data_IF_463360535739
#
_entry.id   IF_463360535739
#
_cell.length_a   1.000
_cell.length_b   1.000
_cell.length_c   1.000
_cell.angle_alpha   90.00
_cell.angle_beta   90.00
_cell.angle_gamma   90.00
#
_symmetry.space_group_name_H-M   'P 1'
#
loop_
_entity.id
_entity.type
_entity.pdbx_description
1 polymer ?
#
# COMPACT_ATOMS: atom_id res chain seq x y z
N UNK A 1 -68.82 -22.60 -13.77
CA UNK A 1 -68.61 -22.52 -15.20
C UNK A 1 -67.10 -22.82 -15.75
N UNK A 2 -66.76 -23.66 -15.89
CA UNK A 2 -66.59 -24.15 -16.93
C UNK A 2 -65.47 -23.83 -17.76
N UNK A 3 -64.51 -24.84 -17.74
CA UNK A 3 -63.96 -25.79 -18.93
C UNK A 3 -63.06 -25.12 -19.34
N UNK A 4 -61.77 -25.59 -20.22
CA UNK A 4 -61.64 -27.31 -20.38
C UNK A 4 -60.86 -26.98 -21.65
N UNK A 5 -58.91 -27.23 -21.52
CA UNK A 5 -58.47 -28.44 -22.27
C UNK A 5 -58.32 -28.14 -23.46
N UNK A 6 -57.18 -28.35 -24.01
CA UNK A 6 -56.45 -29.33 -24.35
C UNK A 6 -55.04 -29.01 -25.37
N UNK A 7 -53.92 -30.04 -24.62
CA UNK A 7 -53.39 -31.00 -25.40
C UNK A 7 -52.36 -31.09 -26.42
N UNK A 8 -51.24 -31.17 -26.28
CA UNK A 8 -50.14 -32.55 -27.50
C UNK A 8 -49.42 -31.74 -28.09
N UNK A 9 -48.35 -31.85 -28.88
CA UNK A 9 -47.94 -33.36 -28.54
C UNK A 9 -46.36 -33.56 -28.79
N UNK A 10 -45.66 -34.50 -28.23
CA UNK A 10 -44.44 -35.40 -28.36
C UNK A 10 -43.80 -35.56 -29.62
N UNK A 11 -42.55 -35.86 -29.62
CA UNK A 11 -41.21 -36.55 -30.61
C UNK A 11 -40.35 -36.19 -30.62
N UNK A 12 -39.41 -37.00 -29.87
CA UNK A 12 -38.55 -38.26 -29.85
C UNK A 12 -37.25 -37.93 -30.01
N UNK A 13 -36.30 -38.20 -29.46
CA UNK A 13 -35.28 -38.98 -29.44
C UNK A 13 -35.11 -39.67 -30.61
N UNK A 14 -33.61 -39.87 -31.57
CA UNK A 14 -32.26 -41.00 -31.22
C UNK A 14 -31.00 -40.58 -31.11
N UNK A 15 -30.07 -40.78 -30.35
CA UNK A 15 -29.04 -42.25 -30.14
C UNK A 15 -28.01 -41.83 -31.51
N UNK A 16 -27.17 -42.25 -31.25
CA UNK A 16 -26.21 -42.65 -32.12
C UNK A 16 -24.65 -42.43 -31.58
N UNK A 17 -23.76 -42.91 -30.90
CA UNK A 17 -22.19 -43.62 -30.46
C UNK A 17 -21.61 -44.03 -31.52
N UNK A 18 -20.70 -43.74 -31.89
CA UNK A 18 -19.62 -44.24 -31.34
C UNK A 18 -17.90 -43.87 -32.28
N UNK A 19 -16.94 -44.33 -31.42
CA UNK A 19 -15.40 -45.05 -31.33
C UNK A 19 -14.62 -44.18 -32.99
N UNK A 20 -13.56 -43.81 -32.70
CA UNK A 20 -12.29 -44.03 -33.80
C UNK A 20 -11.17 -43.13 -33.85
N UNK A 21 -10.51 -43.93 -33.28
CA UNK A 21 -8.48 -43.72 -32.98
C UNK A 21 -8.20 -43.14 -34.45
N UNK A 22 -7.19 -41.94 -34.17
CA UNK A 22 -5.70 -42.43 -34.59
C UNK A 22 -4.78 -41.33 -35.37
N UNK A 23 -3.89 -40.97 -34.47
CA UNK A 23 -2.42 -40.54 -34.85
C UNK A 23 -1.98 -39.76 -36.29
N UNK A 24 -1.13 -38.88 -36.12
CA UNK A 24 -0.40 -38.39 -37.54
C UNK A 24 -0.46 -37.50 -37.66
N UNK A 25 1.22 -36.90 -36.88
CA UNK A 25 2.38 -36.11 -37.26
C UNK A 25 2.24 -34.91 -38.31
N UNK A 26 3.00 -34.03 -37.73
CA UNK A 26 4.18 -33.35 -38.03
C UNK A 26 3.94 -31.88 -39.37
N UNK A 27 4.47 -30.82 -38.72
CA UNK A 27 5.22 -29.74 -39.17
C UNK A 27 4.49 -28.36 -39.84
N UNK A 28 5.31 -27.53 -39.24
CA UNK A 28 5.88 -26.15 -39.26
C UNK A 28 4.69 -25.09 -40.04
N UNK A 29 4.97 -24.19 -39.23
CA UNK A 29 5.40 -23.00 -40.46
C UNK A 29 4.96 -21.67 -39.71
N UNK A 30 5.85 -20.71 -38.94
CA UNK A 30 5.36 -19.55 -38.96
C UNK A 30 5.43 -18.84 -40.14
N UNK A 31 4.65 -17.47 -40.62
CA UNK A 31 5.86 -16.48 -39.83
C UNK A 31 4.42 -15.00 -39.66
N UNK A 32 4.84 -13.65 -38.79
CA UNK A 32 4.58 -12.90 -38.97
C UNK A 32 3.41 -11.86 -39.05
N UNK A 33 3.72 -10.52 -38.46
CA UNK A 33 3.28 -9.97 -38.51
C UNK A 33 2.10 -8.94 -38.12
N UNK A 34 2.01 -8.05 -37.31
CA UNK A 34 2.29 -6.48 -36.97
C UNK A 34 1.72 -5.46 -36.13
N UNK A 35 2.01 -5.47 -35.62
CA UNK A 35 1.26 -3.51 -35.19
C UNK A 35 0.08 -3.51 -34.71
N UNK A 36 -0.01 -2.75 -33.27
CA UNK A 36 -0.47 -1.75 -33.12
C UNK A 36 -0.63 -0.94 -31.17
N UNK A 37 -0.05 -0.30 -31.21
CA UNK A 37 -0.38 1.09 -30.06
C UNK A 37 -0.81 0.92 -29.02
N UNK A 38 0.57 1.46 -28.57
CA UNK A 38 0.14 2.00 -27.04
C UNK A 38 -1.16 3.33 -27.29
N UNK A 39 -1.81 3.19 -25.54
CA UNK A 39 -2.55 4.16 -25.37
C UNK A 39 -2.00 4.70 -24.04
N UNK A 40 -1.22 5.72 -24.06
CA UNK A 40 -1.10 6.90 -23.14
C UNK A 40 -2.04 7.05 -21.97
N UNK A 41 -2.31 6.61 -20.75
CA UNK A 41 -2.83 7.32 -19.82
C UNK A 41 -2.04 7.41 -18.41
N UNK A 42 -2.05 8.94 -17.94
CA UNK A 42 -1.60 9.61 -17.36
C UNK A 42 -2.67 9.45 -16.32
N UNK A 43 -2.58 8.57 -14.82
CA UNK A 43 -2.99 9.20 -13.85
C UNK A 43 -2.17 8.23 -12.59
N UNK A 44 -1.79 8.84 -11.78
CA UNK A 44 -0.92 8.65 -10.32
C UNK A 44 -2.63 8.60 -9.86
N UNK A 45 -2.53 7.15 -9.01
CA UNK A 45 -3.32 6.66 -7.89
C UNK A 45 -3.41 5.41 -7.82
N UNK A 46 -2.84 5.10 -6.92
CA UNK A 46 -2.85 3.84 -6.04
C UNK A 46 -4.24 3.16 -5.82
N UNK A 47 -4.30 1.95 -6.70
CA UNK A 47 -6.10 1.99 -6.42
C UNK A 47 -6.16 0.49 -5.31
N UNK A 48 -5.32 0.62 -4.64
CA UNK A 48 -5.66 -0.50 -3.07
C UNK A 48 -5.64 -2.00 -3.14
N UNK A 49 -5.12 -2.46 -4.57
CA UNK A 49 -5.53 -3.50 -4.73
C UNK A 49 -4.28 -4.56 -5.43
N UNK A 50 -3.69 -4.71 -4.42
CA UNK A 50 -2.25 -5.79 -4.08
C UNK A 50 -3.01 -7.30 -4.89
N UNK A 51 -2.36 -7.15 -6.04
CA UNK A 51 -2.61 -8.49 -6.88
C UNK A 51 -1.79 -9.51 -6.24
N UNK A 52 -1.71 -10.58 -5.40
CA UNK A 52 -0.73 -11.50 -4.81
C UNK A 52 -1.53 -12.81 -5.47
N UNK A 53 -0.35 -13.74 -6.35
CA UNK A 53 -0.93 -14.32 -6.70
C UNK A 53 -0.27 -15.94 -5.52
N UNK A 54 -1.03 -16.49 -4.88
CA UNK A 54 -0.67 -17.27 -3.60
C UNK A 54 -0.06 -18.30 -4.50
N UNK A 55 1.55 -18.65 -4.17
CA UNK A 55 2.13 -19.96 -3.88
C UNK A 55 2.16 -19.90 -2.10
N UNK A 56 0.63 -21.07 -1.18
CA UNK A 56 0.94 -21.20 -0.23
C UNK A 56 2.02 -22.54 -0.12
N UNK A 57 3.40 -21.95 0.88
CA UNK A 57 3.84 -23.15 1.50
C UNK A 57 3.77 -23.08 2.79
N UNK A 58 2.98 -24.40 3.16
CA UNK A 58 2.56 -24.75 4.61
C UNK A 58 3.93 -24.65 5.23
N UNK A 59 4.42 -24.34 5.71
CA UNK A 59 5.33 -24.55 7.15
C UNK A 59 4.85 -24.87 8.65
N UNK A 60 4.86 -25.84 9.00
CA UNK A 60 4.63 -26.13 10.45
C UNK A 60 5.58 -25.63 11.64
N UNK A 61 4.65 -25.33 12.52
CA UNK A 61 4.49 -24.37 13.13
C UNK A 61 5.82 -25.50 14.25
N UNK A 62 6.98 -24.63 15.45
CA UNK A 62 7.91 -24.76 16.39
C UNK A 62 8.91 -24.45 15.94
N UNK A 63 9.57 -23.51 16.01
CA UNK A 63 11.03 -23.11 16.21
C UNK A 63 10.70 -21.68 16.78
N UNK A 64 10.92 -21.28 17.97
CA UNK A 64 11.38 -20.20 18.48
C UNK A 64 12.95 -19.72 17.95
N UNK A 65 12.83 -19.31 17.04
CA UNK A 65 13.88 -19.23 16.65
C UNK A 65 14.44 -17.44 16.75
N UNK A 66 15.37 -17.00 17.80
CA UNK A 66 15.86 -15.97 18.41
C UNK A 66 17.62 -16.23 18.06
N UNK A 67 17.38 -16.17 16.57
CA UNK A 67 18.91 -15.76 16.48
C UNK A 67 19.00 -15.51 14.82
N UNK A 68 19.02 -15.05 14.28
CA UNK A 68 19.29 -13.81 12.68
C UNK A 68 20.88 -13.51 13.79
N UNK A 69 21.89 -14.36 12.90
CA UNK A 69 23.12 -14.08 12.71
C UNK A 69 23.09 -12.97 12.17
N UNK A 70 23.71 -12.11 11.90
CA UNK A 70 24.44 -10.62 11.04
C UNK A 70 25.76 -11.47 10.49
N UNK A 71 25.56 -12.10 9.37
CA UNK A 71 26.30 -12.33 8.65
C UNK A 71 26.34 -10.89 7.24
N UNK A 72 27.30 -10.35 7.84
CA UNK A 72 27.42 -9.32 6.28
C UNK A 72 28.26 -10.27 5.34
N UNK A 73 27.61 -11.22 4.61
CA UNK A 73 28.24 -11.64 3.38
C UNK A 73 27.93 -10.07 2.20
N UNK A 74 28.87 -9.25 2.33
CA UNK A 74 28.85 -8.77 0.61
C UNK A 74 28.90 -9.59 -0.36
N UNK A 75 28.03 -10.74 -0.72
CA UNK A 75 28.46 -11.02 -1.99
C UNK A 75 28.40 -10.27 -2.97
N UNK A 76 29.39 -9.05 -3.16
CA UNK A 76 29.11 -8.43 -4.43
C UNK A 76 29.91 -9.17 -5.95
N UNK A 77 28.34 -9.62 -6.52
CA UNK A 77 29.05 -9.93 -7.70
C UNK A 77 29.41 -9.06 -8.74
N UNK A 78 30.51 -9.40 -9.15
CA UNK A 78 30.99 -8.73 -9.93
C UNK A 78 30.22 -7.76 -10.97
N UNK A 79 29.39 -6.99 -10.81
CA UNK A 79 28.31 -5.89 -11.78
C UNK A 79 29.50 -5.56 -12.81
N UNK A 80 28.78 -6.49 -14.25
CA UNK A 80 28.77 -5.64 -15.61
C UNK A 80 29.32 -3.80 -15.23
N UNK A 81 30.43 -3.76 -15.90
CA UNK A 81 30.45 -2.19 -15.98
C UNK A 81 29.74 -1.59 -17.04
N UNK A 82 28.71 -0.94 -16.87
CA UNK A 82 28.06 0.27 -17.76
C UNK A 82 28.77 0.75 -17.99
N UNK A 83 29.02 1.33 -19.54
CA UNK A 83 29.76 2.34 -19.55
C UNK A 83 28.97 3.57 -18.97
N UNK A 84 29.39 4.19 -18.58
CA UNK A 84 28.28 5.62 -17.75
C UNK A 84 27.87 6.31 -19.42
N UNK A 85 26.58 6.63 -18.81
CA UNK A 85 26.22 7.66 -20.56
C UNK A 85 26.45 9.05 -20.15
N UNK A 86 27.50 9.29 -20.38
CA UNK A 86 27.48 10.82 -20.05
C UNK A 86 27.31 11.83 -20.76
N UNK A 87 26.76 10.96 -21.64
CA UNK A 87 25.75 12.12 -22.35
C UNK A 87 24.36 12.38 -22.55
N UNK A 88 23.54 11.23 -21.72
CA UNK A 88 22.59 11.03 -21.75
C UNK A 88 21.52 12.58 -21.77
N UNK A 89 22.03 13.41 -20.39
CA UNK A 89 21.55 14.98 -20.56
C UNK A 89 21.77 15.87 -21.41
N UNK A 90 22.82 15.56 -22.41
CA UNK A 90 23.37 16.37 -23.38
C UNK A 90 21.99 17.50 -24.07
N UNK A 91 20.99 16.82 -24.31
CA UNK A 91 19.94 17.43 -24.84
C UNK A 91 19.16 18.37 -24.09
N UNK A 92 19.02 18.34 -22.29
CA UNK A 92 18.63 18.90 -21.77
C UNK A 92 19.00 20.51 -21.63
N UNK A 93 18.00 21.12 -21.45
CA UNK A 93 18.24 22.70 -21.08
C UNK A 93 19.12 22.99 -20.14
N UNK A 94 20.36 23.97 -20.26
CA UNK A 94 21.18 24.25 -18.58
C UNK A 94 20.29 25.37 -18.02
N UNK A 95 18.94 25.40 -18.02
CA UNK A 95 18.30 26.39 -17.16
C UNK A 95 17.12 25.44 -17.13
N UNK A 96 17.26 24.46 -16.87
CA UNK A 96 15.77 23.14 -16.38
C UNK A 96 15.73 23.28 -15.08
N UNK A 97 14.92 23.14 -14.20
CA UNK A 97 14.01 23.61 -12.69
C UNK A 97 14.15 21.28 -12.47
N UNK A 98 13.91 21.11 -13.49
CA UNK A 98 13.24 19.71 -13.20
C UNK A 98 13.66 18.69 -14.33
N UNK A 99 14.54 17.67 -14.07
CA UNK A 99 15.32 16.59 -14.43
C UNK A 99 14.48 14.95 -13.96
N UNK A 100 14.23 14.28 -15.42
CA UNK A 100 13.44 13.12 -14.94
C UNK A 100 14.08 12.16 -16.14
N UNK A 101 15.45 11.35 -15.76
CA UNK A 101 15.77 10.55 -16.12
C UNK A 101 15.57 8.53 -15.92
N UNK A 102 14.16 8.48 -15.37
CA UNK A 102 13.63 7.09 -15.46
C UNK A 102 14.37 5.97 -16.62
N UNK A 103 14.32 4.81 -16.25
CA UNK A 103 14.67 3.54 -17.25
C UNK A 103 15.76 4.07 -17.76
N UNK A 104 16.47 4.32 -17.54
CA UNK A 104 18.13 5.16 -18.28
C UNK A 104 19.12 4.04 -17.80
N UNK A 105 19.49 3.14 -16.78
CA UNK A 105 20.15 2.46 -17.11
C UNK A 105 21.49 3.01 -15.93
N UNK A 106 21.18 4.06 -15.34
CA UNK A 106 22.30 5.00 -14.66
C UNK A 106 22.54 4.41 -12.99
N UNK A 107 23.92 4.10 -13.53
CA UNK A 107 24.53 3.65 -12.44
C UNK A 107 25.22 4.47 -11.30
N UNK A 108 25.89 5.97 -11.95
CA UNK A 108 26.56 6.45 -11.37
C UNK A 108 25.75 8.25 -11.51
N UNK A 109 25.47 8.58 -10.48
CA UNK A 109 24.93 9.96 -10.86
C UNK A 109 26.28 11.13 -11.12
N UNK A 110 27.27 11.21 -10.97
CA UNK A 110 28.43 11.98 -11.28
C UNK A 110 28.64 11.73 -12.67
N UNK A 111 28.27 10.57 -13.29
CA UNK A 111 28.25 10.46 -14.46
C UNK A 111 27.06 11.54 -15.55
N UNK A 112 26.36 11.72 -14.72
CA UNK A 112 25.24 12.57 -15.24
C UNK A 112 25.71 13.87 -15.37
N UNK A 113 26.77 14.63 -14.98
CA UNK A 113 27.53 16.05 -14.74
C UNK A 113 26.37 16.91 -14.10
N UNK A 114 25.60 16.61 -13.26
CA UNK A 114 24.39 17.64 -12.94
C UNK A 114 24.90 19.38 -12.57
N UNK A 115 26.21 19.57 -12.37
CA UNK A 115 26.85 20.25 -11.80
C UNK A 115 26.24 21.99 -12.88
N UNK A 116 26.04 21.27 -14.38
CA UNK A 116 25.76 22.01 -15.30
C UNK A 116 24.35 22.77 -15.49
N UNK A 117 23.10 22.58 -14.13
CA UNK A 117 22.16 22.89 -13.84
C UNK A 117 21.98 23.62 -12.93
N UNK A 118 22.17 24.74 -12.78
CA UNK A 118 21.93 25.32 -11.87
C UNK A 118 20.98 25.79 -10.94
N UNK A 119 20.00 25.79 -11.97
CA UNK A 119 18.39 25.59 -11.46
C UNK A 119 17.54 24.81 -11.16
N UNK A 120 17.98 23.39 -11.27
CA UNK A 120 17.89 22.02 -10.65
C UNK A 120 16.90 21.97 -9.19
N UNK A 121 15.44 22.11 -9.17
CA UNK A 121 14.57 22.00 -8.27
C UNK A 121 14.43 20.68 -7.96
N UNK A 122 13.89 19.72 -9.06
CA UNK A 122 13.93 18.38 -8.61
C UNK A 122 14.50 17.24 -9.93
N UNK A 123 14.80 16.35 -9.28
CA UNK A 123 15.73 15.54 -9.87
C UNK A 123 15.12 14.21 -9.68
N UNK A 124 14.47 13.42 -10.94
CA UNK A 124 13.85 12.19 -10.66
C UNK A 124 14.72 10.86 -11.78
N UNK A 125 15.39 9.77 -10.97
CA UNK A 125 16.15 8.90 -11.36
C UNK A 125 15.64 7.80 -11.01
N UNK A 126 14.35 7.45 -11.19
CA UNK A 126 13.41 6.31 -10.53
C UNK A 126 14.26 5.20 -11.89
N UNK A 127 14.04 3.88 -11.18
CA UNK A 127 14.25 2.45 -11.64
C UNK A 127 15.83 2.64 -13.15
N UNK A 128 17.05 2.92 -12.01
CA UNK A 128 18.29 2.59 -12.22
C UNK A 128 18.96 1.90 -11.27
N UNK A 129 20.08 1.91 -12.01
CA UNK A 129 21.07 0.96 -10.91
C UNK A 129 21.80 1.63 -10.49
N UNK A 130 21.32 3.03 -9.54
CA UNK A 130 22.25 3.48 -8.24
C UNK A 130 22.49 3.12 -7.42
N UNK A 131 23.52 3.11 -7.08
CA UNK A 131 24.23 2.34 -5.40
C UNK A 131 24.33 3.28 -4.43
N UNK A 132 25.08 4.57 -4.98
CA UNK A 132 25.50 5.69 -3.97
C UNK A 132 24.49 6.81 -4.25
N UNK A 133 24.58 7.95 -3.42
CA UNK A 133 23.81 9.30 -4.22
C UNK A 133 25.24 10.21 -3.63
N UNK A 134 25.62 10.42 -4.89
CA UNK A 134 26.92 11.21 -4.85
C UNK A 134 25.85 12.30 -6.23
N UNK A 135 25.30 13.36 -5.27
CA UNK A 135 24.79 14.72 -5.67
C UNK A 135 26.17 15.59 -5.92
N UNK A 136 26.52 16.60 -6.71
CA UNK A 136 27.68 17.85 -6.88
C UNK A 136 26.81 18.61 -5.66
N UNK A 137 27.87 19.09 -4.80
CA UNK A 137 27.02 20.20 -3.64
C UNK A 137 26.61 21.24 -4.31
N UNK A 138 27.32 21.68 -5.80
CA UNK A 138 26.44 22.70 -6.22
C UNK A 138 24.65 22.87 -6.24
N UNK A 139 24.25 21.40 -6.41
CA UNK A 139 22.89 21.43 -6.21
C UNK A 139 22.19 21.67 -5.15
N UNK A 140 23.05 21.88 -4.19
CA UNK A 140 22.58 21.71 -2.54
C UNK A 140 21.90 23.11 -2.40
N UNK A 141 21.73 24.08 -3.05
CA UNK A 141 21.23 25.51 -2.99
C UNK A 141 19.51 25.58 -3.33
N UNK A 142 19.45 24.85 -4.45
CA UNK A 142 18.51 24.61 -5.09
C UNK A 142 17.86 23.16 -5.24
N UNK A 143 18.13 22.25 -5.12
CA UNK A 143 17.49 21.10 -4.97
C UNK A 143 16.23 21.01 -3.56
N UNK A 144 14.81 20.49 -4.20
CA UNK A 144 13.98 20.42 -3.05
C UNK A 144 13.27 18.89 -2.85
N UNK A 145 13.40 18.25 -4.41
CA UNK A 145 13.00 17.23 -4.76
C UNK A 145 13.80 16.23 -5.25
N UNK A 146 13.99 14.97 -4.61
CA UNK A 146 15.01 13.74 -5.20
C UNK A 146 13.80 12.18 -4.93
N UNK A 147 13.93 11.80 -6.40
CA UNK A 147 13.32 11.07 -6.50
C UNK A 147 14.34 9.80 -7.14
N UNK A 148 14.68 8.62 -6.04
CA UNK A 148 15.72 7.51 -6.06
C UNK A 148 14.73 6.25 -5.68
N UNK A 149 13.39 6.38 -6.51
CA UNK A 149 12.61 5.04 -6.65
C UNK A 149 13.60 4.06 -7.50
N UNK A 150 13.14 2.60 -6.67
CA UNK A 150 13.84 1.58 -7.45
C UNK A 150 15.04 1.59 -8.04
N UNK A 151 16.21 1.75 -6.57
CA UNK A 151 17.69 1.25 -7.12
C UNK A 151 18.10 0.61 -6.49
N UNK A 152 19.67 0.71 -6.57
CA UNK A 152 20.20 -0.56 -5.49
C UNK A 152 21.04 0.16 -4.58
N UNK A 153 20.50 1.42 -3.86
CA UNK A 153 20.60 1.89 -2.94
C UNK A 153 20.86 0.99 -1.38
N UNK A 154 21.88 0.76 -0.41
CA UNK A 154 21.75 0.46 0.47
C UNK A 154 22.29 1.26 1.66
N UNK A 155 22.97 2.40 1.59
CA UNK A 155 23.00 3.51 2.93
C UNK A 155 22.38 4.70 1.69
N UNK A 156 21.51 5.29 3.20
CA UNK A 156 21.46 6.91 2.60
C UNK A 156 22.63 7.76 3.31
N UNK A 157 23.52 8.16 2.74
CA UNK A 157 24.43 9.18 2.74
C UNK A 157 24.76 10.29 2.16
N UNK A 158 25.40 11.32 1.87
CA UNK A 158 26.02 12.39 1.07
C UNK A 158 25.00 13.31 0.66
N UNK A 159 24.14 13.40 2.01
CA UNK A 159 23.17 14.82 1.88
C UNK A 159 23.23 15.66 3.13
N UNK A 160 24.49 15.79 3.46
CA UNK A 160 24.44 16.61 4.35
C UNK A 160 24.59 18.16 4.11
N UNK A 161 24.70 18.63 3.09
CA UNK A 161 24.95 19.50 2.54
C UNK A 161 23.02 20.36 1.59
N UNK A 162 22.58 19.30 1.45
CA UNK A 162 21.24 19.28 1.20
C UNK A 162 20.04 19.87 1.83
N UNK A 163 20.38 20.65 2.42
CA UNK A 163 19.42 20.88 3.74
C UNK A 163 17.73 21.52 3.26
N UNK A 164 17.64 21.97 1.62
CA UNK A 164 16.66 22.40 1.35
C UNK A 164 15.96 21.23 1.17
N UNK A 165 15.87 19.95 0.96
CA UNK A 165 15.28 18.77 0.40
C UNK A 165 13.86 18.81 1.19
N UNK A 166 12.62 18.61 0.68
CA UNK A 166 11.55 18.47 0.99
C UNK A 166 10.57 17.43 1.17
N UNK A 167 11.32 16.80 -0.46
CA UNK A 167 10.63 14.78 -0.76
C UNK A 167 11.84 14.93 -1.06
N UNK A 168 12.04 13.03 -0.25
CA UNK A 168 12.82 12.41 -0.52
C UNK A 168 12.42 11.03 -0.70
N UNK A 169 12.13 10.33 -1.86
CA UNK A 169 11.64 8.90 -2.01
C UNK A 169 12.95 7.74 -2.53
N UNK A 170 12.99 7.17 -1.37
CA UNK A 170 14.35 6.49 -1.44
C UNK A 170 13.50 4.64 -1.41
N UNK A 171 12.03 4.61 -2.10
CA UNK A 171 11.48 3.31 -1.62
C UNK A 171 12.00 2.48 -3.37
N UNK A 172 11.63 0.83 -3.14
CA UNK A 172 12.49 -0.05 -3.94
C UNK A 172 14.27 0.28 -3.71
N UNK A 173 14.78 0.20 -2.51
CA UNK A 173 15.74 0.00 -2.57
C UNK A 173 16.46 -1.33 -1.43
N UNK A 174 17.63 -1.07 -0.91
CA UNK A 174 17.91 -1.92 -0.21
C UNK A 174 18.55 -1.32 0.98
N UNK A 175 18.42 -0.28 1.27
CA UNK A 175 18.05 0.50 2.82
C UNK A 175 18.36 -0.38 4.27
N UNK A 176 18.72 -0.97 5.33
CA UNK A 176 18.97 -1.58 5.79
C UNK A 176 18.31 -0.56 7.35
N UNK A 177 19.22 0.91 7.50
CA UNK A 177 19.01 1.50 8.52
C UNK A 177 18.96 2.96 8.12
N UNK A 178 18.29 3.94 8.60
CA UNK A 178 17.45 5.37 8.58
C UNK A 178 18.81 5.95 9.13
N UNK A 179 19.39 6.37 8.34
CA UNK A 179 20.57 7.32 9.02
C UNK A 179 20.86 8.70 8.14
N UNK A 180 21.72 10.02 8.44
CA UNK A 180 22.10 11.06 7.51
C UNK A 180 21.14 11.49 7.28
N UNK A 181 19.86 11.49 7.87
CA UNK A 181 18.28 12.18 7.30
C UNK A 181 18.02 13.48 8.29
N UNK A 182 18.44 12.99 9.60
CA UNK A 182 18.45 14.26 10.97
C UNK A 182 18.61 15.35 10.83
N UNK A 183 19.45 16.06 9.70
CA UNK A 183 19.60 17.19 9.37
C UNK A 183 19.13 18.11 8.38
N UNK A 184 17.95 17.25 8.15
CA UNK A 184 16.98 17.26 6.87
C UNK A 184 16.09 18.21 7.19
N UNK A 185 16.05 19.39 7.96
CA UNK A 185 15.26 20.26 8.68
C UNK A 185 13.95 20.43 7.95
N UNK A 186 14.04 20.73 6.62
CA UNK A 186 12.88 20.71 5.90
C UNK A 186 11.92 20.29 4.97
N UNK A 187 12.49 18.94 5.20
CA UNK A 187 11.95 17.65 5.06
C UNK A 187 10.60 17.36 5.33
N UNK A 188 9.39 17.44 4.49
CA UNK A 188 8.04 17.05 4.79
C UNK A 188 7.71 15.85 4.35
N UNK A 189 8.22 15.16 3.25
CA UNK A 189 7.83 14.08 2.86
C UNK A 189 9.12 12.74 2.43
N UNK A 190 8.93 11.60 3.50
CA UNK A 190 9.88 10.79 3.39
C UNK A 190 9.19 9.09 2.61
N UNK A 191 9.98 8.75 1.60
CA UNK A 191 9.31 7.41 1.39
C UNK A 191 10.10 6.39 1.24
N UNK A 192 10.47 5.28 2.00
CA UNK A 192 11.28 4.25 1.78
C UNK A 192 10.22 3.10 2.08
N UNK A 193 9.21 2.81 1.14
CA UNK A 193 8.48 1.60 0.87
C UNK A 193 9.23 0.32 0.26
N UNK A 194 9.82 -0.52 0.56
CA UNK A 194 10.23 -2.09 -0.11
C UNK A 194 11.67 -1.61 0.47
N UNK A 195 12.10 -1.58 1.38
CA UNK A 195 13.58 -1.73 1.70
C UNK A 195 13.96 -2.38 2.97
N UNK A 196 14.49 -2.77 3.21
CA UNK A 196 15.09 -3.89 4.78
C UNK A 196 15.38 -3.33 6.12
N UNK A 197 14.21 -2.51 6.24
CA UNK A 197 14.61 -1.62 7.84
C UNK A 197 13.74 -2.07 8.42
N UNK A 198 14.50 -2.45 9.80
CA UNK A 198 13.68 -3.46 10.98
C UNK A 198 13.62 -2.28 12.54
N UNK A 199 13.95 -1.74 12.28
CA UNK A 199 14.21 -0.16 13.16
C UNK A 199 13.70 1.02 12.72
N UNK A 200 12.81 1.82 13.43
CA UNK A 200 12.77 3.32 12.59
C UNK A 200 13.43 4.02 14.01
N UNK A 201 14.60 4.98 13.10
CA UNK A 201 15.58 5.72 13.87
C UNK A 201 16.23 6.46 13.09
N UNK A 202 17.06 7.61 13.63
CA UNK A 202 17.23 8.61 12.85
C UNK A 202 16.31 9.63 11.87
N UNK A 203 15.40 9.80 12.90
CA UNK A 203 13.93 10.93 12.35
C UNK A 203 14.63 11.58 13.22
N UNK A 204 15.25 11.97 13.74
CA UNK A 204 15.37 13.45 15.20
C UNK A 204 15.48 14.06 14.20
N UNK A 205 14.65 15.40 15.11
CA UNK A 205 14.83 16.98 14.29
C UNK A 205 14.05 16.82 13.11
N UNK A 206 13.26 16.12 12.41
CA UNK A 206 12.67 16.33 11.05
C UNK A 206 11.09 16.81 11.92
N UNK A 207 11.12 17.79 12.31
CA UNK A 207 9.95 18.20 12.98
C UNK A 207 8.77 19.08 12.03
N UNK A 208 9.58 19.05 10.70
CA UNK A 208 8.35 19.30 9.63
C UNK A 208 7.66 18.13 8.72
N UNK A 209 8.16 16.97 8.90
CA UNK A 209 8.06 15.79 8.45
C UNK A 209 6.34 15.93 8.61
N UNK A 210 5.43 15.50 7.47
CA UNK A 210 3.95 15.54 7.62
C UNK A 210 3.73 14.00 6.95
N UNK A 211 4.62 13.25 5.97
CA UNK A 211 4.28 11.93 5.57
C UNK A 211 5.32 10.93 5.75
N UNK A 212 5.01 10.40 6.16
CA UNK A 212 6.36 9.43 6.14
C UNK A 212 6.02 7.78 6.05
N UNK A 213 6.34 7.27 4.62
CA UNK A 213 6.22 6.01 4.40
C UNK A 213 6.87 4.50 4.17
N UNK A 214 6.56 3.96 5.28
CA UNK A 214 7.63 2.68 5.58
C UNK A 214 7.15 1.24 5.49
N UNK A 215 6.02 1.70 4.39
CA UNK A 215 5.18 -0.04 3.90
C UNK A 215 6.47 -1.16 3.40
N UNK A 216 6.08 -2.43 3.88
CA UNK A 216 6.96 -3.45 2.89
C UNK A 216 8.32 -3.70 3.53
N UNK A 217 8.69 -3.61 4.69
CA UNK A 217 10.15 -3.15 5.47
C UNK A 217 9.55 -4.53 6.45
N UNK A 218 10.47 -4.47 7.13
CA UNK A 218 10.95 -5.23 8.36
C UNK A 218 10.74 -5.38 10.26
N UNK A 219 9.57 -4.02 9.84
CA UNK A 219 9.69 -3.19 11.73
C UNK A 219 8.80 -4.05 12.37
N UNK A 220 9.52 -4.00 13.71
CA UNK A 220 8.58 -4.78 14.64
C UNK A 220 7.84 -4.32 15.64
N UNK A 221 8.67 -2.92 16.05
CA UNK A 221 7.64 -1.60 16.72
C UNK A 221 7.94 -0.64 16.11
N UNK A 222 6.87 0.18 16.75
CA UNK A 222 6.89 1.87 16.53
C UNK A 222 7.60 2.46 17.74
N UNK A 223 8.18 3.11 17.11
CA UNK A 223 9.58 4.34 17.63
C UNK A 223 10.17 5.02 16.70
N UNK A 224 10.94 5.91 17.61
CA UNK A 224 11.86 6.99 16.77
C UNK A 224 10.75 8.16 16.26
N UNK A 225 9.70 8.29 16.87
CA UNK A 225 8.48 9.19 16.16
C UNK A 225 8.68 10.30 17.15
N UNK A 226 8.94 10.55 18.08
CA UNK A 226 9.07 11.03 19.52
C UNK A 226 9.34 12.96 19.13
N UNK A 227 9.94 12.93 18.14
CA UNK A 227 10.04 14.27 17.16
C UNK A 227 9.27 15.04 16.13
N UNK A 228 8.56 14.29 15.91
CA UNK A 228 7.74 14.15 14.54
C UNK A 228 6.36 15.05 14.80
N UNK A 229 6.26 16.05 15.13
CA UNK A 229 5.35 16.88 15.85
C UNK A 229 4.28 17.47 14.46
N UNK A 230 4.27 17.00 13.24
CA UNK A 230 4.01 17.61 11.86
C UNK A 230 3.74 16.98 11.35
N UNK A 231 3.58 15.13 11.85
CA UNK A 231 2.90 13.92 11.14
C UNK A 231 1.83 13.96 11.14
N UNK A 232 1.13 13.62 9.76
CA UNK A 232 0.04 14.04 9.62
C UNK A 232 -0.75 12.35 8.61
N UNK A 233 0.40 11.77 8.21
CA UNK A 233 -0.07 10.50 7.67
C UNK A 233 1.38 9.45 7.84
N UNK A 234 1.21 8.19 8.43
CA UNK A 234 2.30 7.22 8.93
C UNK A 234 1.28 6.24 8.08
N UNK A 235 2.56 5.51 7.42
CA UNK A 235 1.88 4.24 6.08
C UNK A 235 2.90 3.30 6.51
N UNK A 236 2.73 2.33 7.82
CA UNK A 236 3.29 1.10 8.22
C UNK A 236 2.97 -0.26 7.24
N UNK A 237 2.28 -0.41 6.30
CA UNK A 237 1.82 -1.54 6.03
C UNK A 237 2.77 -2.77 5.15
N UNK A 238 2.47 -4.20 5.63
CA UNK A 238 3.42 -5.00 5.14
C UNK A 238 4.68 -5.08 6.27
N UNK A 239 4.17 -5.60 7.50
CA UNK A 239 5.58 -4.98 8.24
C UNK A 239 5.63 -6.47 9.16
N UNK A 240 6.14 -6.29 10.73
CA UNK A 240 6.40 -7.33 11.57
C UNK A 240 5.53 -6.78 12.70
N UNK A 241 4.71 -5.53 12.82
CA UNK A 241 4.51 -4.58 13.78
C UNK A 241 3.18 -5.51 14.58
N UNK A 242 3.82 -5.54 15.87
CA UNK A 242 2.67 -6.41 16.98
C UNK A 242 2.20 -5.56 17.92
N UNK A 243 2.35 -4.49 18.13
CA UNK A 243 1.63 -3.11 18.64
C UNK A 243 1.42 -2.18 18.12
N UNK A 244 0.42 -1.07 18.63
CA UNK A 244 0.28 0.46 18.23
C UNK A 244 0.66 1.40 19.15
N UNK A 245 1.70 0.86 20.30
CA UNK A 245 2.43 1.48 21.18
C UNK A 245 3.94 2.17 20.44
N UNK A 246 3.88 3.70 21.03
CA UNK A 246 4.72 4.66 20.25
C UNK A 246 3.91 5.91 19.61
N UNK A 247 3.15 5.82 19.45
CA UNK A 247 1.95 6.56 18.26
C UNK A 247 1.60 7.54 19.78
N UNK A 248 2.67 7.87 20.53
CA UNK A 248 1.39 8.64 21.60
C UNK A 248 1.97 10.20 21.26
N UNK A 249 3.41 10.50 20.92
CA UNK A 249 3.58 11.69 20.45
C UNK A 249 3.31 12.35 18.80
N UNK A 250 2.36 11.41 18.45
CA UNK A 250 2.02 12.08 17.00
C UNK A 250 0.71 12.47 17.22
N UNK A 251 0.33 13.38 17.88
CA UNK A 251 -0.63 14.07 17.92
C UNK A 251 -1.70 14.93 17.00
N UNK A 252 -0.62 15.23 16.10
CA UNK A 252 -1.19 15.67 14.24
C UNK A 252 -1.50 14.61 13.67
N UNK A 253 -1.66 13.24 13.97
CA UNK A 253 -2.13 11.85 13.09
C UNK A 253 -3.31 12.09 12.86
N UNK A 254 -3.40 12.04 11.25
CA UNK A 254 -5.01 12.20 10.51
C UNK A 254 -5.06 10.49 9.97
N UNK A 255 -3.74 9.97 9.34
CA UNK A 255 -4.06 9.11 8.26
C UNK A 255 -3.25 8.19 9.08
N UNK A 256 -3.60 6.44 9.85
CA UNK A 256 -2.75 5.50 10.28
C UNK A 256 -3.04 4.27 9.21
N UNK A 257 -1.99 3.64 8.33
CA UNK A 257 -2.29 2.59 7.52
C UNK A 257 -1.45 1.74 8.12
N UNK A 258 -1.52 0.33 8.47
CA UNK A 258 -0.91 -0.85 9.08
C UNK A 258 -1.42 -2.22 8.82
N UNK A 259 -1.77 -1.80 7.50
CA UNK A 259 -2.37 -3.26 6.87
C UNK A 259 -1.23 -4.31 7.25
N UNK A 260 -1.70 -5.80 6.68
CA UNK A 260 -0.85 -6.94 6.80
C UNK A 260 0.15 -6.74 7.81
N UNK A 261 -0.19 -6.71 8.80
CA UNK A 261 0.79 -6.48 9.75
C UNK A 261 0.46 -7.82 11.13
N UNK A 262 0.46 -7.66 12.55
CA UNK A 262 0.19 -8.84 13.31
C UNK A 262 -0.46 -8.41 14.79
N UNK A 263 -1.14 -7.03 14.66
CA UNK A 263 -1.76 -6.33 15.59
C UNK A 263 -3.00 -7.70 16.29
N UNK A 264 -2.98 -7.06 17.57
CA UNK A 264 -3.94 -8.12 17.80
C UNK A 264 -4.79 -7.60 18.60
N UNK A 265 -4.71 -5.78 18.86
CA UNK A 265 -5.78 -4.86 19.96
C UNK A 265 -5.50 -3.74 19.60
N UNK A 266 -6.08 -2.60 19.31
CA UNK A 266 -6.43 -1.14 19.28
C UNK A 266 -5.61 -0.12 20.03
N UNK A 267 -5.02 -0.68 21.35
CA UNK A 267 -4.36 0.18 22.34
C UNK A 267 -3.39 0.92 21.64
N UNK A 268 -3.38 2.46 22.44
CA UNK A 268 -2.33 3.12 21.84
C UNK A 268 -3.17 4.33 20.91
N UNK A 269 -4.14 3.98 20.25
CA UNK A 269 -5.12 4.74 19.05
C UNK A 269 -6.00 5.81 20.23
N UNK A 270 -6.31 5.55 21.36
CA UNK A 270 -5.94 6.47 22.21
C UNK A 270 -5.39 7.89 22.45
N UNK A 271 -4.36 7.71 22.42
CA UNK A 271 -3.34 8.79 21.90
C UNK A 271 -3.80 9.66 20.63
N UNK A 272 -4.55 9.77 20.20
CA UNK A 272 -4.36 10.00 18.29
C UNK A 272 -5.53 10.89 18.28
N UNK A 273 -5.96 11.65 18.72
CA UNK A 273 -7.89 12.64 18.81
C UNK A 273 -7.86 13.02 17.29
N UNK A 274 -6.49 13.40 16.65
CA UNK A 274 -7.15 13.26 14.95
C UNK A 274 -7.48 12.87 14.17
N UNK A 275 -7.17 11.48 14.55
CA UNK A 275 -7.41 10.00 13.73
C UNK A 275 -8.56 10.29 12.78
N UNK A 276 -8.62 10.28 11.29
CA UNK A 276 -9.52 10.26 10.30
C UNK A 276 -9.44 9.12 10.19
N UNK A 277 -8.98 8.57 9.41
CA UNK A 277 -8.56 7.43 8.56
C UNK A 277 -7.85 6.25 9.20
N UNK A 278 -8.22 4.99 9.32
CA UNK A 278 -7.66 4.31 10.03
C UNK A 278 -7.61 2.83 9.09
N UNK A 279 -6.31 1.90 8.25
CA UNK A 279 -6.12 1.22 7.53
C UNK A 279 -5.68 0.16 8.25
N UNK A 280 -6.12 -1.20 8.72
CA UNK A 280 -5.45 -1.81 9.72
C UNK A 280 -5.84 -3.33 9.19
N UNK A 281 -6.34 -3.70 8.12
CA UNK A 281 -7.35 -4.69 7.54
C UNK A 281 -5.34 -5.67 7.30
N UNK A 282 -5.85 -6.92 7.02
CA UNK A 282 -4.96 -8.32 7.54
C UNK A 282 -4.28 -8.18 8.76
N UNK A 283 -4.95 -8.12 9.76
CA UNK A 283 -4.34 -8.35 11.15
C UNK A 283 -5.05 -9.17 11.78
N UNK A 284 -4.55 -9.30 13.18
CA UNK A 284 -5.21 -9.87 14.35
C UNK A 284 -6.19 -9.49 15.30
N UNK A 285 -6.65 -8.38 14.84
CA UNK A 285 -7.74 -7.73 15.69
C UNK A 285 -9.19 -8.31 15.96
N UNK A 286 -9.38 -8.29 17.16
CA UNK A 286 -10.35 -9.09 17.79
C UNK A 286 -11.77 -8.02 18.21
N UNK A 287 -11.29 -7.14 18.67
CA UNK A 287 -12.14 -5.82 19.27
C UNK A 287 -12.05 -4.67 18.65
N UNK A 288 -12.80 -3.61 18.23
CA UNK A 288 -12.98 -2.49 17.98
C UNK A 288 -13.37 -1.15 19.23
N UNK A 289 -13.32 -2.09 20.15
CA UNK A 289 -13.82 -1.46 21.24
C UNK A 289 -13.06 0.14 22.47
N UNK A 290 -11.58 0.05 21.69
CA UNK A 290 -10.87 0.69 22.03
C UNK A 290 -10.81 2.12 21.15
N UNK A 291 -11.54 1.96 20.08
CA UNK A 291 -11.88 3.44 19.07
C UNK A 291 -13.12 4.54 19.70
N UNK A 292 -13.46 3.90 21.05
CA UNK A 292 -14.02 4.78 21.93
C UNK A 292 -13.44 6.47 21.63
N UNK A 293 -12.37 6.61 21.65
CA UNK A 293 -11.49 7.59 21.84
C UNK A 293 -10.91 8.65 20.32
N UNK A 294 -11.61 7.55 19.82
CA UNK A 294 -11.67 7.85 17.90
C UNK A 294 -12.65 8.58 17.24
N UNK A 295 -13.46 9.99 17.97
CA UNK A 295 -14.79 10.41 17.34
C UNK A 295 -14.56 10.87 15.88
N UNK A 296 -13.52 11.05 15.16
CA UNK A 296 -13.27 11.83 14.11
C UNK A 296 -12.91 10.42 13.04
N UNK A 297 -12.71 9.54 13.06
CA UNK A 297 -12.47 8.28 12.43
C UNK A 297 -14.08 8.49 10.70
N UNK A 298 -13.50 8.70 9.76
CA UNK A 298 -14.51 8.70 8.56
C UNK A 298 -13.90 7.47 7.71
N UNK A 299 -13.22 7.09 7.70
CA UNK A 299 -13.08 5.86 6.69
C UNK A 299 -11.92 4.78 7.81
N UNK A 300 -12.70 3.38 7.90
CA UNK A 300 -12.28 2.23 8.88
C UNK A 300 -12.36 1.37 8.08
N UNK A 301 -10.93 0.97 7.48
CA UNK A 301 -11.07 -0.32 7.00
C UNK A 301 -9.91 -1.63 8.07
N UNK A 302 -11.06 -2.61 8.24
CA UNK A 302 -10.50 -3.45 9.51
C UNK A 302 -10.63 -4.91 8.67
N UNK A 303 -11.03 -4.80 7.51
CA UNK A 303 -11.01 -6.20 6.78
C UNK A 303 -10.08 -7.16 7.18
N UNK A 304 -10.28 -8.41 7.22
CA UNK A 304 -9.77 -9.48 7.16
C UNK A 304 -8.89 -9.66 8.50
N UNK A 305 -9.66 -8.92 9.64
CA UNK A 305 -9.56 -9.14 10.92
C UNK A 305 -10.45 -10.57 11.41
N UNK A 306 -10.28 -10.93 12.65
CA UNK A 306 -11.18 -12.02 13.67
C UNK A 306 -11.99 -10.98 13.96
N UNK A 307 -12.74 -9.71 14.21
CA UNK A 307 -13.96 -9.09 14.86
C UNK A 307 -15.26 -10.08 14.30
N UNK A 308 -15.88 -10.19 15.51
CA UNK A 308 -16.99 -10.97 15.42
C UNK A 308 -18.36 -10.02 15.75
N UNK A 309 -18.06 -8.71 16.60
CA UNK A 309 -18.78 -7.55 16.83
C UNK A 309 -18.06 -6.50 16.79
N UNK A 310 -19.23 -5.37 16.53
CA UNK A 310 -18.89 -3.91 16.23
C UNK A 310 -18.99 -3.41 17.04
N UNK A 311 -19.24 -3.64 18.67
CA UNK A 311 -19.01 -2.65 19.93
C UNK A 311 -17.54 -1.70 19.43
N UNK A 312 -18.56 -0.51 19.90
CA UNK A 312 -17.28 0.97 20.40
C UNK A 312 -17.02 1.21 18.74
N UNK A 313 -17.86 1.38 17.84
CA UNK A 313 -18.38 2.53 16.77
C UNK A 313 -19.16 2.99 16.82
N UNK A 314 -20.15 2.53 17.73
CA UNK A 314 -21.48 3.52 17.84
C UNK A 314 -21.49 4.68 17.61
N UNK A 315 -20.42 5.64 18.60
CA UNK A 315 -19.93 6.69 18.50
C UNK A 315 -19.23 7.77 17.41
N UNK A 316 -19.08 7.22 16.76
CA UNK A 316 -18.05 7.28 14.93
C UNK A 316 -19.09 7.77 13.99
N UNK A 317 -19.91 8.94 14.63
CA UNK A 317 -21.19 9.45 13.61
C UNK A 317 -20.08 10.70 12.12
N UNK A 318 -18.98 10.32 12.09
CA UNK A 318 -18.19 11.05 10.73
C UNK A 318 -18.17 9.69 9.97
N UNK A 319 -18.48 8.45 10.52
CA UNK A 319 -18.19 7.23 9.43
C UNK A 319 -18.45 7.46 8.20
N UNK A 320 -17.65 7.81 7.20
CA UNK A 320 -18.08 7.44 5.45
C UNK A 320 -18.21 6.11 5.12
N UNK A 321 -16.88 5.60 5.66
CA UNK A 321 -16.55 4.27 4.87
C UNK A 321 -16.03 3.35 5.77
N UNK A 322 -16.58 2.34 5.84
CA UNK A 322 -16.60 0.99 6.64
C UNK A 322 -16.41 -0.49 5.97
N UNK A 323 -15.15 -0.70 5.98
CA UNK A 323 -14.68 -1.94 5.45
C UNK A 323 -14.66 -2.97 6.02
N UNK A 324 -15.45 -3.99 6.19
CA UNK A 324 -14.87 -5.35 7.51
C UNK A 324 -15.23 -6.26 6.74
N UNK A 325 -14.72 -6.74 5.19
CA UNK A 325 -14.97 -7.89 4.51
C UNK A 325 -13.92 -8.94 5.49
N UNK A 326 -14.36 -10.02 5.18
CA UNK A 326 -13.61 -11.33 5.71
C UNK A 326 -13.20 -11.00 7.06
N UNK A 327 -14.17 -10.74 8.06
CA UNK A 327 -14.37 -10.74 9.21
C UNK A 327 -15.26 -11.88 9.84
N UNK A 328 -15.53 -11.91 11.15
CA UNK A 328 -17.01 -12.98 11.56
C UNK A 328 -17.66 -12.54 12.03
N UNK A 329 -18.55 -11.62 11.19
CA UNK A 329 -19.75 -10.53 11.48
C UNK A 329 -20.51 -11.71 11.54
N UNK A 330 -21.64 -11.97 12.14
CA UNK A 330 -22.40 -13.18 11.51
C UNK A 330 -24.10 -12.60 11.35
N UNK A 331 -24.12 -11.64 12.37
CA UNK A 331 -26.05 -11.28 12.56
C UNK A 331 -26.49 -9.56 11.66
N UNK A 332 -27.39 -9.80 11.47
CA UNK A 332 -27.37 -8.34 10.94
C UNK A 332 -28.15 -7.00 11.68
N UNK A 333 -28.48 -7.72 13.01
CA UNK A 333 -29.40 -7.21 13.90
C UNK A 333 -27.63 -6.12 14.61
N UNK A 334 -26.58 -6.76 14.51
CA UNK A 334 -25.31 -6.26 15.20
C UNK A 334 -25.15 -5.09 13.70
N UNK A 335 -25.13 -5.17 12.80
CA UNK A 335 -24.95 -4.19 11.50
C UNK A 335 -25.74 -2.79 11.86
N UNK A 336 -26.84 -3.32 11.62
CA UNK A 336 -28.03 -2.24 12.23
C UNK A 336 -27.75 -1.75 13.14
N UNK A 337 -27.26 -2.35 14.46
CA UNK A 337 -27.46 -1.78 15.51
C UNK A 337 -26.21 -0.90 15.69
N UNK A 338 -25.06 -1.08 15.21
CA UNK A 338 -24.05 -0.08 14.88
C UNK A 338 -23.86 1.18 13.95
N UNK A 339 -24.57 0.81 12.85
CA UNK A 339 -24.23 1.63 11.46
C UNK A 339 -25.62 2.38 11.59
N UNK A 340 -26.90 2.06 11.79
CA UNK A 340 -28.09 2.46 10.77
C UNK A 340 -27.77 4.41 10.80
N UNK A 341 -27.80 4.69 12.61
CA UNK A 341 -27.73 6.23 12.48
C UNK A 341 -27.03 7.49 12.23
N UNK A 342 -25.64 6.42 11.11
CA UNK A 342 -24.62 7.35 10.94
C UNK A 342 -24.91 7.87 9.65
N UNK A 343 -25.39 8.70 9.41
CA UNK A 343 -26.34 10.03 8.28
C UNK A 343 -24.55 10.04 7.61
N UNK A 344 -23.54 9.84 7.80
CA UNK A 344 -22.84 10.30 6.57
C UNK A 344 -21.96 8.89 5.96
N UNK A 345 -22.63 7.65 6.89
CA UNK A 345 -21.75 6.36 6.01
C UNK A 345 -22.52 5.90 4.66
N UNK A 346 -21.79 6.33 3.55
CA UNK A 346 -21.90 6.05 2.14
C UNK A 346 -21.50 4.30 1.79
N UNK A 347 -19.98 4.38 1.80
CA UNK A 347 -20.40 2.73 1.73
C UNK A 347 -19.36 1.89 2.38
N UNK A 348 -19.93 0.35 2.29
CA UNK A 348 -19.63 -0.80 3.39
C UNK A 348 -19.27 -1.95 2.73
N UNK A 349 -18.54 -2.56 3.29
CA UNK A 349 -18.15 -3.59 2.85
C UNK A 349 -18.11 -4.99 3.72
N UNK A 350 -19.13 -6.00 3.64
CA UNK A 350 -19.12 -7.66 4.64
C UNK A 350 -18.82 -8.16 3.51
N UNK A 351 -18.70 -8.54 2.50
CA UNK A 351 -18.36 -9.88 1.98
C UNK A 351 -17.72 -10.97 2.58
N UNK A 352 -17.57 -12.18 2.06
CA UNK A 352 -16.80 -13.09 3.45
C UNK A 352 -17.38 -12.71 4.51
N UNK A 353 -17.78 -12.40 5.24
CA UNK A 353 -18.60 -12.74 6.44
C UNK A 353 -19.05 -13.55 6.70
N UNK A 354 -19.34 -14.28 7.69
CA UNK A 354 -21.01 -15.39 7.87
C UNK A 354 -22.25 -14.91 7.77
N UNK A 355 -22.77 -13.69 7.88
CA UNK A 355 -23.92 -12.97 7.63
C UNK A 355 -23.70 -12.67 5.65
N UNK A 356 -22.65 -12.89 5.02
CA UNK A 356 -23.60 -12.87 3.55
C UNK A 356 -22.98 -14.92 3.33
N UNK A 357 -22.55 -15.85 3.89
CA UNK A 357 -22.34 -16.90 3.13
C UNK A 357 -23.28 -17.48 3.90
N UNK A 358 -24.23 -17.05 4.88
CA UNK A 358 -25.16 -18.20 5.46
C UNK A 358 -26.81 -17.57 4.62
N UNK A 359 -26.51 -16.29 3.75
CA UNK A 359 -27.53 -15.67 3.45
C UNK A 359 -27.36 -15.35 1.77
N UNK A 360 -26.76 -15.77 1.11
CA UNK A 360 -26.63 -15.78 -0.28
C UNK A 360 -27.07 -14.49 -1.25
N UNK A 361 -28.39 -15.16 -0.99
CA UNK A 361 -29.76 -14.06 -1.90
C UNK A 361 -29.67 -13.33 -1.25
N UNK A 362 -30.73 -12.92 -0.05
CA UNK A 362 -31.17 -11.81 0.95
C UNK A 362 -30.38 -11.33 1.14
N UNK A 363 -28.56 -11.47 1.30
CA UNK A 363 -27.86 -10.51 2.03
C UNK A 363 -27.57 -9.16 1.54
N UNK A 364 -27.68 -9.04 0.50
CA UNK A 364 -27.57 -7.62 -0.16
C UNK A 364 -28.55 -6.57 0.13
N UNK A 365 -29.99 -7.34 -0.12
CA UNK A 365 -31.18 -6.81 0.50
C UNK A 365 -31.31 -6.22 1.74
N UNK A 366 -31.02 -7.20 2.86
CA UNK A 366 -30.63 -6.96 4.23
C UNK A 366 -29.76 -6.10 4.65
N UNK A 367 -29.02 -5.75 4.05
CA UNK A 367 -27.95 -4.35 4.31
C UNK A 367 -28.31 -3.72 3.75
N UNK A 368 -29.03 -3.29 2.60
CA UNK A 368 -29.88 -2.63 2.08
C UNK A 368 -31.56 -1.95 3.40
N UNK A 369 -31.19 -2.80 3.86
CA UNK A 369 -33.02 -2.24 4.47
C UNK A 369 -32.12 -2.27 5.76
N UNK A 370 -31.04 -2.48 6.02
CA UNK A 370 -30.80 -2.08 7.63
C UNK A 370 -29.69 -0.81 7.37
N UNK A 371 -29.39 -0.27 6.58
CA UNK A 371 -28.43 1.04 6.20
C UNK A 371 -29.61 1.19 5.09
N UNK A 372 -30.33 2.15 5.17
CA UNK A 372 -30.75 2.50 3.90
C UNK A 372 -30.17 3.72 3.16
N UNK A 373 -29.71 4.27 4.19
CA UNK A 373 -28.41 5.93 3.67
C UNK A 373 -27.15 5.10 2.86
N UNK A 374 -26.88 4.09 2.74
CA UNK A 374 -25.95 3.70 2.26
C UNK A 374 -26.02 3.69 0.15
N UNK A 375 -24.85 3.97 -0.30
CA UNK A 375 -25.11 3.96 -1.49
C UNK A 375 -23.83 2.92 -2.29
N UNK A 376 -23.35 2.02 -1.70
CA UNK A 376 -22.73 1.46 -2.14
C UNK A 376 -22.11 0.44 -1.24
N UNK A 377 -22.96 -0.57 -1.83
CA UNK A 377 -22.40 -2.37 -1.22
C UNK A 377 -21.28 -2.97 -1.44
N UNK A 378 -20.27 -3.37 -0.93
CA UNK A 378 -19.11 -4.67 -1.85
C UNK A 378 -18.95 -4.29 -3.21
N UNK A 379 -18.44 -2.73 -3.47
CA UNK A 379 -17.94 -2.40 -5.17
C UNK A 379 -19.10 -2.06 -5.83
N UNK A 380 -20.42 -2.42 -4.99
CA UNK A 380 -21.29 -2.23 -6.41
C UNK A 380 -22.62 -1.17 -5.52
N UNK A 381 -23.03 -0.35 -6.89
CA UNK A 381 -24.20 1.04 -6.04
C UNK A 381 -25.07 0.17 -6.08
N UNK A 382 -25.55 0.76 -4.90
CA UNK A 382 -27.00 0.54 -4.19
C UNK A 382 -28.21 1.48 -5.46
N UNK A 383 -29.06 0.80 -6.31
CA UNK A 383 -29.95 0.98 -7.61
C UNK A 383 -31.18 1.59 -6.77
N UNK A 384 -31.39 2.89 -6.82
CA UNK A 384 -32.19 3.64 -6.61
C UNK A 384 -33.88 2.67 -6.70
#
# INVERSE_FOLDING_TARGET
>A
MSEQVAQNGAGDVPSGATNGDAQGDRRSSQPLSEKTSTPHSNRTGWDGKLRMEKKAVVVNGNAVDNSDPEVESEDELPGETIEADEDLLNDEDPEAEEIDAQHSRIASIPSLRLERFPKLTRLGLRQNLIRSIELPDSLASTLTELELYDNLISHIRHLDCFTKLRSLDLSYNKIKHIKHVDHLKNLTHLYLVQNKISKIEGLEGLEKLEYLELGANRIRVIEGLETLKSLTQLWLGQNKITSLQGLSTCKSLRTLSIQANRIENLEGLEELPQLEQLYISDNLVKSLAPLQSNPNIQILDVQDNPIGTLDGIEHLTKLENFWASGCKIAKFEEVERALKDKTSLTEVYFERNPIQRQNEVLYRNKIRLALPQVTKIDAAYVRA
#
